data_IF_258880074803
#
_entry.id   IF_258880074803
#
_cell.length_a   1.000
_cell.length_b   1.000
_cell.length_c   1.000
_cell.angle_alpha   90.00
_cell.angle_beta   90.00
_cell.angle_gamma   90.00
#
_symmetry.space_group_name_H-M   'P 1'
#
loop_
_entity.id
_entity.type
_entity.pdbx_description
1 polymer ?
#
# COMPACT_ATOMS: atom_id res chain seq x y z
N UNK A 1 17.54 -15.22 -6.80
CA UNK A 1 17.66 -14.78 -7.21
C UNK A 1 17.40 -13.05 -7.24
N UNK A 2 17.71 -12.23 -6.48
CA UNK A 2 16.98 -10.90 -6.33
C UNK A 2 17.66 -10.04 -7.43
N UNK A 3 16.69 -10.34 -8.52
CA UNK A 3 16.62 -8.85 -9.69
C UNK A 3 16.38 -7.63 -8.82
N UNK A 4 17.11 -6.67 -9.45
CA UNK A 4 17.17 -5.23 -9.28
C UNK A 4 16.99 -4.44 -10.21
N UNK A 5 16.16 -3.59 -9.90
CA UNK A 5 15.37 -2.74 -11.21
C UNK A 5 15.98 -1.26 -10.74
N UNK A 6 16.58 -0.67 -11.46
CA UNK A 6 16.92 0.92 -11.03
C UNK A 6 16.16 1.36 -12.11
N UNK A 7 14.87 2.73 -11.68
CA UNK A 7 14.33 3.21 -12.20
C UNK A 7 15.35 4.50 -12.54
N UNK A 8 15.70 5.35 -13.52
CA UNK A 8 16.22 6.09 -13.38
C UNK A 8 15.56 7.47 -13.52
N UNK A 9 14.49 7.36 -12.10
CA UNK A 9 13.38 8.77 -12.30
C UNK A 9 14.34 9.70 -11.46
N UNK A 10 15.57 10.18 -11.73
CA UNK A 10 15.56 11.40 -10.98
C UNK A 10 14.93 12.18 -11.06
N UNK A 11 14.35 13.52 -9.66
CA UNK A 11 13.65 14.20 -9.94
C UNK A 11 14.36 15.32 -9.52
N UNK A 12 14.40 16.25 -9.87
CA UNK A 12 14.85 17.64 -9.41
C UNK A 12 13.96 18.27 -8.34
N UNK A 13 14.11 18.48 -7.46
CA UNK A 13 13.90 19.54 -6.44
C UNK A 13 14.40 20.69 -6.00
N UNK A 14 13.56 21.88 -6.47
CA UNK A 14 13.89 23.30 -6.10
C UNK A 14 13.35 23.79 -4.78
N UNK A 15 13.78 23.98 -4.08
CA UNK A 15 13.70 24.96 -2.29
C UNK A 15 14.74 25.59 -2.42
N UNK A 16 13.78 26.76 -2.20
CA UNK A 16 14.35 28.40 -2.28
C UNK A 16 15.28 28.39 -3.49
N UNK A 17 15.58 28.13 -3.99
CA UNK A 17 16.13 28.50 -5.14
C UNK A 17 17.42 27.15 -5.10
N UNK A 18 17.16 26.02 -4.21
CA UNK A 18 18.66 25.02 -4.50
C UNK A 18 18.07 24.16 -5.04
N UNK A 19 18.43 23.42 -6.18
CA UNK A 19 18.41 21.93 -6.61
C UNK A 19 18.98 21.39 -5.93
N UNK A 20 18.23 20.15 -5.65
CA UNK A 20 18.75 18.50 -5.29
C UNK A 20 18.08 17.92 -6.28
N UNK A 21 18.67 16.67 -6.32
CA UNK A 21 18.69 15.73 -6.77
C UNK A 21 17.93 14.22 -6.04
N UNK A 22 16.95 13.90 -6.46
CA UNK A 22 16.29 12.97 -5.34
C UNK A 22 15.90 11.98 -5.99
N UNK A 23 15.40 10.48 -5.45
CA UNK A 23 14.44 9.31 -6.46
C UNK A 23 13.18 9.67 -5.96
N UNK A 24 12.37 9.95 -7.21
CA UNK A 24 11.13 10.23 -7.41
C UNK A 24 10.59 9.26 -6.42
N UNK A 25 9.79 9.36 -5.04
CA UNK A 25 8.54 8.89 -4.22
C UNK A 25 8.13 8.09 -4.85
N UNK A 26 7.64 6.76 -4.62
CA UNK A 26 6.46 5.88 -5.14
C UNK A 26 5.63 5.72 -4.24
N UNK A 27 4.26 6.54 -4.51
CA UNK A 27 3.18 6.76 -3.38
C UNK A 27 2.71 5.27 -3.35
N UNK A 28 2.77 3.88 -3.60
CA UNK A 28 2.36 2.41 -3.56
C UNK A 28 3.17 2.48 -2.07
N UNK A 29 4.70 2.25 -2.11
CA UNK A 29 5.75 2.45 -1.23
C UNK A 29 5.89 3.73 -0.41
N UNK A 30 5.54 4.57 -0.23
CA UNK A 30 5.55 5.91 0.61
C UNK A 30 3.83 5.31 1.73
N UNK A 31 3.14 5.24 0.81
CA UNK A 31 1.97 4.99 1.40
C UNK A 31 1.67 3.69 2.68
N UNK A 32 2.20 2.73 1.84
CA UNK A 32 2.65 1.53 2.99
C UNK A 32 3.24 1.61 3.36
N UNK A 33 4.46 2.13 3.70
CA UNK A 33 5.41 2.85 4.64
C UNK A 33 4.67 3.53 6.07
N UNK A 34 4.19 4.49 5.59
CA UNK A 34 3.31 5.20 6.27
C UNK A 34 2.02 4.55 7.60
N UNK A 35 1.35 3.38 6.59
CA UNK A 35 0.84 2.63 7.06
C UNK A 35 1.85 1.69 7.96
N UNK A 36 2.30 1.14 7.53
CA UNK A 36 3.12 0.50 8.77
C UNK A 36 3.74 0.71 9.76
N UNK A 37 4.27 2.08 9.82
CA UNK A 37 4.72 2.71 10.79
C UNK A 37 3.85 2.93 12.05
N UNK A 38 2.51 3.36 11.58
CA UNK A 38 1.49 3.92 12.12
C UNK A 38 1.23 2.29 12.54
N UNK A 39 0.63 1.39 11.99
CA UNK A 39 -0.09 -0.03 12.47
C UNK A 39 0.97 -0.64 13.59
N UNK A 40 3.10 -0.18 13.56
CA UNK A 40 3.57 -1.08 14.49
C UNK A 40 3.71 -0.45 15.80
N UNK A 41 3.21 1.16 15.56
CA UNK A 41 3.11 1.99 16.91
C UNK A 41 1.85 1.43 17.44
N UNK A 42 0.77 1.60 16.66
CA UNK A 42 -0.57 1.01 17.11
C UNK A 42 -0.59 -0.19 18.23
N UNK A 43 0.11 -1.06 17.33
CA UNK A 43 0.36 -2.34 18.26
C UNK A 43 0.96 -2.33 19.25
N UNK A 44 2.13 -1.61 19.42
CA UNK A 44 2.61 -1.58 20.88
C UNK A 44 2.06 -0.77 21.74
N UNK A 45 1.59 0.50 21.06
CA UNK A 45 0.53 0.93 22.30
C UNK A 45 -0.50 0.19 22.76
N UNK A 46 -1.24 -0.47 21.96
CA UNK A 46 -2.23 -1.27 21.97
C UNK A 46 -1.92 -2.45 23.29
N UNK A 47 -0.94 -2.74 22.71
CA UNK A 47 -0.69 -4.06 23.65
C UNK A 47 0.19 -3.47 25.16
N UNK A 48 0.93 -2.46 25.40
CA UNK A 48 1.33 -1.71 26.45
C UNK A 48 0.93 -0.74 27.24
N UNK A 49 -0.53 -0.37 26.41
CA UNK A 49 -1.41 0.98 27.31
C UNK A 49 -2.45 0.34 27.25
N UNK A 50 -3.51 0.39 26.11
CA UNK A 50 -4.58 -0.01 25.75
C UNK A 50 -5.06 -1.40 26.61
N UNK A 51 -4.40 -2.31 26.11
CA UNK A 51 -5.26 -3.87 27.01
C UNK A 51 -4.73 -4.16 28.17
N UNK A 52 -3.69 -3.64 28.88
CA UNK A 52 -3.89 -3.58 30.13
C UNK A 52 -4.52 -2.35 30.88
N UNK A 53 -4.83 -1.03 30.49
CA UNK A 53 -6.45 -0.70 31.42
C UNK A 53 -7.43 -1.29 30.91
N UNK A 54 -7.86 -1.76 29.69
CA UNK A 54 -8.93 -1.97 29.78
C UNK A 54 -9.29 -3.39 30.76
N UNK A 55 -8.46 -4.05 30.85
CA UNK A 55 -8.55 -5.01 31.92
C UNK A 55 -8.59 -4.86 33.36
N UNK A 56 -7.45 -3.59 33.68
CA UNK A 56 -8.04 -2.72 34.95
C UNK A 56 -9.19 -2.24 34.90
N UNK A 57 -9.83 -1.52 34.27
CA UNK A 57 -10.64 -0.30 34.26
C UNK A 57 -12.07 -1.24 33.81
N UNK A 58 -12.65 -2.12 33.82
CA UNK A 58 -13.77 -3.01 33.19
C UNK A 58 -14.85 -2.40 34.12
N UNK A 59 -15.80 -1.45 33.56
CA UNK A 59 -17.15 -0.69 33.98
C UNK A 59 -16.93 0.17 34.39
N UNK A 60 -15.36 0.86 34.44
CA UNK A 60 -15.68 2.02 34.75
C UNK A 60 -15.07 3.04 34.30
N UNK A 61 -15.38 4.62 34.51
CA UNK A 61 -15.15 5.53 33.42
C UNK A 61 -13.92 5.89 33.66
N UNK A 62 -12.68 6.21 32.74
CA UNK A 62 -11.65 6.39 32.62
C UNK A 62 -11.38 7.79 32.83
N UNK A 63 -10.31 8.44 33.91
CA UNK A 63 -9.52 9.47 33.56
C UNK A 63 -9.74 10.70 32.58
N UNK A 64 -9.54 11.44 32.51
CA UNK A 64 -9.34 12.63 31.25
C UNK A 64 -8.11 12.29 30.49
N UNK A 65 -6.97 11.96 31.23
CA UNK A 65 -6.08 11.85 30.66
C UNK A 65 -5.47 10.09 30.19
N UNK A 66 -6.44 9.06 30.43
CA UNK A 66 -6.46 7.85 30.31
C UNK A 66 -7.08 7.79 28.81
N UNK A 67 -8.54 9.08 28.43
CA UNK A 67 -9.29 9.08 27.43
C UNK A 67 -8.48 9.38 26.25
N UNK A 68 -7.47 10.53 26.85
CA UNK A 68 -6.58 10.80 25.75
C UNK A 68 -5.27 9.56 24.63
N UNK A 69 -5.39 8.53 25.93
CA UNK A 69 -4.80 7.67 25.38
C UNK A 69 -5.80 6.87 24.34
N UNK A 70 -6.60 6.33 24.53
CA UNK A 70 -7.30 6.08 23.29
C UNK A 70 -7.66 7.04 22.11
N UNK A 71 -7.89 8.11 22.09
CA UNK A 71 -7.60 9.20 20.82
C UNK A 71 -5.88 8.97 20.32
N UNK A 72 -5.32 9.02 21.09
CA UNK A 72 -3.29 8.77 20.66
C UNK A 72 -3.46 7.50 19.81
N UNK A 73 -4.32 6.18 20.13
CA UNK A 73 -4.29 4.78 19.55
C UNK A 73 -5.47 4.98 18.44
N UNK A 74 -6.16 5.93 18.46
CA UNK A 74 -7.21 5.90 17.40
C UNK A 74 -6.56 6.45 15.88
N UNK A 75 -6.14 7.61 16.41
CA UNK A 75 -5.01 8.01 15.43
C UNK A 75 -4.32 7.73 14.49
N UNK A 76 -3.13 6.83 15.35
CA UNK A 76 -2.71 5.56 14.72
C UNK A 76 -3.10 4.73 14.04
N UNK A 77 -4.07 3.85 14.51
CA UNK A 77 -4.83 3.02 13.73
C UNK A 77 -5.36 3.56 12.64
N UNK A 78 -6.04 4.43 12.52
CA UNK A 78 -7.14 5.51 11.59
C UNK A 78 -6.05 5.45 10.41
N UNK A 79 -5.11 6.07 10.87
CA UNK A 79 -3.91 6.54 9.52
C UNK A 79 -3.27 5.36 9.01
N UNK A 80 -3.30 4.18 9.98
CA UNK A 80 -2.54 3.29 8.95
C UNK A 80 -4.05 2.49 8.12
N UNK A 81 -5.16 2.08 8.56
CA UNK A 81 -6.00 1.68 7.78
C UNK A 81 -6.36 2.41 6.69
N UNK A 82 -6.56 4.12 6.69
CA UNK A 82 -6.99 4.93 5.24
C UNK A 82 -5.56 4.77 4.44
N UNK A 83 -3.84 4.67 4.68
CA UNK A 83 -3.03 4.54 4.33
C UNK A 83 -2.83 3.41 2.93
N UNK A 84 -2.91 2.19 4.08
CA UNK A 84 -3.19 0.61 3.75
C UNK A 84 -3.92 0.59 2.26
N UNK A 85 -5.30 1.36 2.86
CA UNK A 85 -6.07 1.20 1.84
C UNK A 85 -5.36 1.96 0.30
N UNK A 86 -5.02 3.74 0.95
CA UNK A 86 -4.41 4.12 -0.13
C UNK A 86 -3.59 3.56 -1.07
N UNK A 87 -2.50 2.77 -0.40
CA UNK A 87 -1.41 2.31 -1.04
C UNK A 87 -1.75 1.38 -2.41
N UNK A 88 -3.23 0.63 -1.90
CA UNK A 88 -3.74 -0.38 -2.88
C UNK A 88 -4.54 0.65 -3.92
N UNK A 89 -5.00 1.54 -3.98
CA UNK A 89 -5.47 3.12 -4.65
C UNK A 89 -4.53 3.11 -5.56
N UNK A 90 -3.16 3.31 -5.25
CA UNK A 90 -2.19 3.73 -5.83
C UNK A 90 -1.27 2.56 -6.46
N UNK A 91 -1.16 1.65 -6.01
CA UNK A 91 -0.87 0.34 -6.79
C UNK A 91 -1.72 -0.50 -7.34
N UNK A 92 -3.17 -0.12 -7.53
CA UNK A 92 -3.88 -0.62 -8.80
C UNK A 92 -4.18 0.19 -10.45
N UNK A 93 -3.86 1.67 -9.79
CA UNK A 93 -3.96 2.43 -11.17
C UNK A 93 -2.42 2.63 -11.55
N UNK A 94 -1.06 2.32 -10.75
CA UNK A 94 0.07 1.94 -11.27
C UNK A 94 0.43 0.52 -12.50
N UNK A 95 -0.68 -0.30 -12.13
CA UNK A 95 -1.00 -1.30 -12.84
C UNK A 95 -1.97 -1.37 -14.36
N UNK A 96 -2.45 -0.67 -14.24
CA UNK A 96 -3.45 -0.03 -15.21
C UNK A 96 -2.20 0.71 -16.57
N UNK A 97 -1.98 -0.09 -18.17
CA UNK A 97 -1.30 0.74 -18.50
C UNK A 97 -1.97 1.82 -19.24
N UNK A 98 -1.10 2.93 -20.09
CA UNK A 98 -1.65 4.24 -20.33
C UNK A 98 -2.77 4.30 -21.53
N UNK A 99 -2.38 3.32 -22.22
CA UNK A 99 -2.88 2.96 -23.67
C UNK A 99 -4.22 1.57 -23.50
N UNK A 100 -4.58 1.48 -21.88
CA UNK A 100 -5.70 0.46 -21.56
C UNK A 100 -6.39 1.32 -22.04
N UNK A 101 -7.28 -0.21 -22.27
CA UNK A 101 -8.90 0.49 -22.45
C UNK A 101 -10.24 -0.93 -22.05
N UNK A 102 -10.91 -0.61 -21.22
CA UNK A 102 -11.90 -1.68 -20.28
C UNK A 102 -13.11 -1.37 -20.78
N UNK A 103 -13.47 -2.56 -21.65
CA UNK A 103 -14.88 -2.70 -22.31
C UNK A 103 -15.97 -3.37 -21.46
N UNK A 104 -17.11 -2.53 -20.96
CA UNK A 104 -18.27 -3.11 -21.07
C UNK A 104 -19.07 -3.08 -21.73
N UNK A 105 -20.07 -4.37 -22.03
CA UNK A 105 -21.18 -4.24 -22.61
C UNK A 105 -22.24 -4.51 -22.46
N UNK A 106 -22.96 -3.68 -22.51
CA UNK A 106 -24.48 -3.95 -21.50
C UNK A 106 -25.47 -3.07 -22.51
N UNK A 107 -26.61 -4.37 -22.67
CA UNK A 107 -27.70 -3.93 -23.24
C UNK A 107 -27.36 -3.80 -25.23
N UNK A 108 -26.67 -4.49 -24.92
CA UNK A 108 -25.53 -4.53 -26.88
C UNK A 108 -24.86 -3.17 -26.83
N UNK A 109 -24.88 -2.50 -26.14
CA UNK A 109 -24.12 -0.61 -25.97
C UNK A 109 -22.98 -1.21 -25.66
N UNK A 110 -21.38 -1.37 -26.67
CA UNK A 110 -19.82 -1.37 -26.19
C UNK A 110 -19.71 0.44 -25.60
N UNK A 111 -19.04 0.32 -23.96
CA UNK A 111 -18.54 1.70 -23.84
C UNK A 111 -17.09 1.19 -23.82
N UNK A 112 -16.08 2.08 -24.29
CA UNK A 112 -14.65 1.44 -23.52
C UNK A 112 -14.19 2.97 -22.74
N UNK A 113 -13.63 2.65 -21.70
CA UNK A 113 -12.88 3.29 -20.89
C UNK A 113 -11.74 3.12 -20.47
N UNK A 114 -11.22 4.76 -20.74
CA UNK A 114 -9.56 4.63 -20.84
C UNK A 114 -9.01 5.01 -19.27
N UNK A 115 -7.66 4.50 -19.08
CA UNK A 115 -7.07 4.34 -18.10
C UNK A 115 -7.48 5.82 -16.81
N UNK A 116 -7.29 6.72 -17.78
CA UNK A 116 -7.91 8.27 -16.50
C UNK A 116 -9.40 8.23 -16.65
N UNK A 117 -10.19 6.92 -16.69
CA UNK A 117 -11.47 7.06 -16.82
C UNK A 117 -11.92 5.89 -15.90
N UNK A 118 -10.85 5.11 -15.72
CA UNK A 118 -11.19 3.84 -15.15
C UNK A 118 -10.89 4.46 -13.80
N UNK A 119 -9.52 5.03 -13.55
CA UNK A 119 -8.94 5.74 -12.27
C UNK A 119 -9.93 6.54 -11.55
N UNK A 120 -11.00 7.14 -12.22
CA UNK A 120 -11.83 8.38 -11.36
C UNK A 120 -13.31 7.31 -10.90
N UNK A 121 -14.14 6.47 -12.16
CA UNK A 121 -15.04 6.13 -11.99
C UNK A 121 -15.38 4.25 -11.59
N UNK A 122 -14.33 3.48 -11.45
CA UNK A 122 -14.32 2.66 -10.98
C UNK A 122 -13.77 2.40 -9.84
N UNK A 123 -14.95 1.38 -8.84
CA UNK A 123 -13.90 1.01 -7.71
C UNK A 123 -12.68 0.11 -6.95
N UNK A 124 -12.07 0.40 -6.15
CA UNK A 124 -11.00 -1.00 -6.17
C UNK A 124 -11.22 -1.88 -6.10
N UNK A 125 -12.45 -2.53 -5.94
CA UNK A 125 -13.21 -3.82 -6.00
C UNK A 125 -13.60 -4.27 -7.78
N UNK A 126 -14.24 -3.54 -8.07
CA UNK A 126 -14.07 -3.96 -9.73
C UNK A 126 -12.57 -3.57 -10.34
N UNK A 127 -11.36 -2.51 -9.87
CA UNK A 127 -10.14 -2.93 -10.53
C UNK A 127 -9.28 -3.93 -10.04
N UNK A 128 -9.73 -4.43 -8.99
CA UNK A 128 -9.14 -6.03 -8.43
C UNK A 128 -9.53 -6.92 -9.50
N UNK A 129 -11.26 -7.23 -9.25
CA UNK A 129 -12.14 -8.29 -9.77
C UNK A 129 -11.50 -8.02 -11.12
N UNK A 130 -11.75 -7.17 -12.08
CA UNK A 130 -12.08 -7.73 -13.45
C UNK A 130 -11.08 -6.86 -14.47
N UNK A 131 -10.11 -5.53 -14.04
CA UNK A 131 -9.45 -4.82 -14.22
C UNK A 131 -7.97 -5.37 -14.35
N UNK A 132 -7.76 -5.69 -13.23
CA UNK A 132 -6.16 -6.29 -12.90
C UNK A 132 -6.14 -7.59 -13.74
N UNK A 133 -7.35 -8.77 -12.88
CA UNK A 133 -7.41 -9.68 -13.44
C UNK A 133 -7.53 -10.17 -15.10
N UNK A 134 -7.56 -8.95 -16.16
CA UNK A 134 -7.75 -9.11 -17.18
C UNK A 134 -6.32 -8.65 -17.59
N UNK A 135 -6.00 -7.86 -17.18
CA UNK A 135 -4.58 -6.67 -17.38
C UNK A 135 -3.14 -7.92 -17.06
N UNK A 136 -3.61 -8.82 -16.00
CA UNK A 136 -2.17 -9.55 -15.68
C UNK A 136 -2.70 -10.90 -15.55
N UNK A 137 -3.32 -10.92 -16.36
CA UNK A 137 -4.16 -12.79 -16.57
C UNK A 137 -3.95 -13.65 -15.26
N UNK A 138 -4.43 -12.94 -14.37
CA UNK A 138 -4.84 -13.94 -12.87
C UNK A 138 -6.10 -14.55 -12.67
N UNK A 139 -5.88 -16.05 -11.61
CA UNK A 139 -6.66 -16.27 -11.26
C UNK A 139 -7.79 -15.13 -11.00
N UNK A 140 -9.32 -16.15 -10.67
CA UNK A 140 -10.45 -15.04 -9.66
C UNK A 140 -10.32 -14.74 -8.38
N UNK A 141 -9.64 -13.63 -8.43
CA UNK A 141 -8.88 -13.00 -6.89
C UNK A 141 -10.09 -13.14 -5.80
N UNK A 142 -11.19 -12.64 -6.36
CA UNK A 142 -12.72 -13.76 -5.55
C UNK A 142 -12.45 -14.73 -4.71
N UNK A 143 -12.12 -15.98 -5.05
CA UNK A 143 -11.49 -17.61 -4.71
C UNK A 143 -10.18 -16.83 -3.47
N UNK A 144 -9.22 -16.06 -3.31
CA UNK A 144 -8.11 -15.68 -2.53
C UNK A 144 -8.99 -15.91 -1.03
N UNK A 145 -8.57 -16.40 -0.27
CA UNK A 145 -8.46 -15.96 1.15
C UNK A 145 -8.40 -14.94 2.16
N UNK A 146 -7.58 -14.03 1.31
CA UNK A 146 -7.41 -12.19 1.54
C UNK A 146 -8.58 -11.60 1.41
N UNK A 147 -9.43 -12.01 0.24
CA UNK A 147 -10.59 -11.34 -0.50
C UNK A 147 -11.21 -10.78 0.86
N UNK A 148 -12.18 -11.60 1.42
CA UNK A 148 -13.02 -11.31 2.79
C UNK A 148 -12.41 -10.43 3.83
N UNK A 149 -11.14 -10.45 3.42
CA UNK A 149 -10.28 -9.24 4.67
C UNK A 149 -10.08 -8.04 4.12
N UNK A 150 -10.04 -7.91 2.74
CA UNK A 150 -10.28 -6.75 1.81
C UNK A 150 -11.38 -5.79 1.80
N UNK A 151 -12.48 -6.54 1.83
CA UNK A 151 -13.94 -6.05 1.78
C UNK A 151 -14.04 -5.68 2.95
N UNK A 152 -13.52 -6.52 4.73
CA UNK A 152 -13.52 -5.43 5.74
C UNK A 152 -12.28 -4.36 5.71
N UNK A 153 -11.50 -4.32 5.35
CA UNK A 153 -10.65 -3.26 5.10
C UNK A 153 -11.12 -1.86 4.54
N UNK A 154 -11.87 -2.27 3.09
CA UNK A 154 -12.83 -1.33 2.71
C UNK A 154 -13.98 -0.66 3.64
N UNK A 155 -15.05 -1.85 3.80
CA UNK A 155 -15.75 -0.95 4.52
C UNK A 155 -15.60 -0.42 5.85
N UNK A 156 -14.08 -0.72 6.40
CA UNK A 156 -13.95 -0.03 8.26
C UNK A 156 -13.16 1.26 7.19
N UNK A 157 -12.39 1.41 6.00
CA UNK A 157 -12.35 2.85 5.52
C UNK A 157 -13.28 3.66 4.78
N UNK A 158 -14.24 3.25 4.43
CA UNK A 158 -15.58 3.85 4.47
C UNK A 158 -16.67 4.22 5.46
N UNK A 159 -16.64 3.59 6.04
CA UNK A 159 -16.98 4.08 7.77
C UNK A 159 -16.55 5.12 8.37
N UNK A 160 -15.14 5.19 8.61
CA UNK A 160 -14.40 6.19 8.81
C UNK A 160 -14.47 7.78 7.95
N UNK A 161 -14.39 7.32 6.77
CA UNK A 161 -14.31 8.33 5.89
C UNK A 161 -15.80 9.11 5.69
N UNK A 162 -16.86 8.11 5.71
CA UNK A 162 -18.02 8.58 5.60
C UNK A 162 -18.95 8.49 6.84
N UNK A 163 -18.26 9.59 7.69
CA UNK A 163 -18.68 9.31 9.03
C UNK A 163 -20.25 9.64 9.02
N UNK A 164 -20.83 8.25 9.32
CA UNK A 164 -22.41 8.16 9.57
C UNK A 164 -22.53 7.96 11.14
N UNK A 165 -23.42 9.34 12.18
CA UNK A 165 -23.35 8.93 13.20
C UNK A 165 -24.28 7.86 13.55
N UNK A 166 -24.92 7.26 13.37
CA UNK A 166 -25.39 6.22 13.87
C UNK A 166 -24.94 5.06 13.89
N UNK A 167 -23.30 5.05 13.78
CA UNK A 167 -22.80 4.15 13.95
C UNK A 167 -21.70 3.90 14.16
N UNK A 168 -21.03 5.25 15.26
CA UNK A 168 -20.12 5.48 15.31
C UNK A 168 -19.27 4.49 16.75
N UNK A 169 -20.23 4.02 17.49
CA UNK A 169 -20.22 3.15 18.49
C UNK A 169 -19.28 1.44 17.96
N UNK A 170 -19.50 1.37 17.20
CA UNK A 170 -19.33 0.47 16.67
C UNK A 170 -18.50 0.04 15.80
N UNK A 171 -18.07 1.10 15.15
CA UNK A 171 -16.81 1.06 15.05
C UNK A 171 -15.43 1.29 15.31
N UNK A 172 -15.33 2.21 16.43
CA UNK A 172 -14.52 2.36 17.31
C UNK A 172 -14.54 0.94 18.23
N UNK A 173 -15.16 0.41 18.30
CA UNK A 173 -15.20 -1.03 19.33
C UNK A 173 -14.36 -2.32 18.20
N UNK A 174 -14.68 -1.82 16.91
CA UNK A 174 -14.07 -2.46 15.61
C UNK A 174 -12.17 -2.37 15.65
N UNK A 175 -12.44 -1.34 15.76
CA UNK A 175 -10.86 -0.72 15.90
C UNK A 175 -9.78 -0.86 17.12
N UNK A 176 -10.53 -1.10 18.31
CA UNK A 176 -9.97 -2.02 19.59
C UNK A 176 -10.25 -3.35 19.00
N UNK A 177 -10.36 -4.02 18.56
CA UNK A 177 -9.94 -5.57 18.03
C UNK A 177 -9.03 -5.85 17.60
N UNK A 178 -8.23 -6.84 17.77
CA UNK A 178 -6.98 -7.11 17.22
C UNK A 178 -7.01 -7.71 16.16
N UNK A 179 -8.35 -7.97 15.44
CA UNK A 179 -8.50 -8.55 14.08
C UNK A 179 -8.63 -7.31 13.08
N UNK A 180 -8.34 -6.15 13.58
CA UNK A 180 -8.08 -4.71 12.75
C UNK A 180 -6.97 -4.98 12.10
N UNK A 181 -5.66 -5.40 12.98
CA UNK A 181 -4.25 -5.33 12.45
C UNK A 181 -4.57 -6.08 11.52
N UNK A 182 -4.85 -7.20 11.34
CA UNK A 182 -4.64 -8.30 10.33
C UNK A 182 -5.59 -7.90 9.25
N UNK A 183 -6.90 -6.99 9.06
CA UNK A 183 -7.27 -6.37 8.37
C UNK A 183 -6.62 -5.22 7.78
N UNK A 184 -5.52 -4.58 8.29
CA UNK A 184 -4.41 -3.54 7.95
C UNK A 184 -3.54 -4.17 7.18
N UNK A 185 -2.89 -5.52 7.49
CA UNK A 185 -2.06 -5.57 6.83
C UNK A 185 -2.45 -6.47 5.46
N UNK A 186 -3.37 -6.44 5.15
CA UNK A 186 -3.64 -7.40 4.21
C UNK A 186 -3.50 -6.87 3.11
N UNK A 187 -3.12 -5.30 2.98
CA UNK A 187 -3.05 -4.72 1.77
C UNK A 187 -1.24 -5.33 0.99
N UNK A 188 -0.46 -5.52 2.05
CA UNK A 188 0.74 -6.41 1.43
C UNK A 188 0.77 -7.56 1.26
N UNK A 189 -0.39 -8.22 1.00
CA UNK A 189 -0.83 -9.53 0.65
C UNK A 189 -1.08 -9.08 -0.32
N UNK A 190 -2.07 -8.49 -1.17
CA UNK A 190 -2.67 -7.89 -2.28
C UNK A 190 -1.36 -7.66 -3.34
N UNK A 191 -0.92 -6.55 -2.40
CA UNK A 191 -0.06 -6.13 -3.17
C UNK A 191 1.13 -7.24 -3.97
N UNK A 192 1.43 -7.79 -3.00
CA UNK A 192 2.32 -9.68 -3.50
C UNK A 192 1.79 -10.72 -4.64
N UNK A 193 0.47 -10.53 -4.18
CA UNK A 193 -0.28 -11.61 -4.68
C UNK A 193 -0.12 -11.00 -6.40
N UNK A 194 -0.50 -9.69 -6.41
CA UNK A 194 -0.57 -9.51 -8.37
C UNK A 194 1.15 -8.80 -8.49
N UNK A 195 1.77 -8.96 -7.82
CA UNK A 195 3.13 -8.21 -7.76
C UNK A 195 4.04 -9.75 -8.01
N UNK A 196 3.69 -10.86 -7.94
CA UNK A 196 4.09 -12.13 -8.35
C UNK A 196 3.22 -12.19 -9.89
N UNK A 197 2.19 -12.12 -10.68
CA UNK A 197 2.00 -12.12 -11.85
C UNK A 197 2.47 -11.03 -12.62
N UNK A 198 3.21 -9.86 -11.99
CA UNK A 198 3.62 -8.76 -12.93
C UNK A 198 5.23 -9.28 -13.10
N UNK A 199 5.71 -9.94 -12.21
CA UNK A 199 7.11 -10.00 -12.45
C UNK A 199 6.57 -11.57 -13.96
N UNK A 200 6.11 -12.49 -13.76
CA UNK A 200 5.63 -13.81 -14.66
C UNK A 200 5.36 -13.12 -15.57
N UNK A 201 4.56 -12.03 -16.04
CA UNK A 201 3.61 -12.00 -17.36
C UNK A 201 3.40 -11.01 -17.95
N UNK A 202 4.60 -9.37 -17.13
CA UNK A 202 4.20 -8.65 -17.28
C UNK A 202 5.45 -7.36 -17.51
N UNK A 203 6.37 -8.15 -17.90
CA UNK A 203 7.60 -7.20 -17.24
C UNK A 203 7.86 -5.36 -17.92
N UNK A 204 7.26 -5.35 -18.96
CA UNK A 204 7.32 -4.14 -19.18
C UNK A 204 6.53 -3.45 -18.00
N UNK A 205 5.78 -3.58 -17.12
CA UNK A 205 5.68 -3.12 -16.27
C UNK A 205 6.03 -2.80 -14.77
N UNK A 206 7.30 -3.56 -14.72
CA UNK A 206 8.48 -3.86 -13.97
C UNK A 206 9.02 -2.41 -14.09
N UNK A 207 9.23 -1.68 -15.31
CA UNK A 207 10.26 -0.34 -15.64
C UNK A 207 9.27 0.47 -14.59
N UNK A 208 7.56 0.15 -14.54
CA UNK A 208 6.76 1.43 -13.71
C UNK A 208 6.60 0.97 -12.27
N UNK A 209 7.19 0.02 -12.03
CA UNK A 209 7.17 -0.45 -10.78
C UNK A 209 8.63 0.22 -9.97
N UNK A 210 7.58 0.86 -8.98
CA UNK A 210 9.34 1.85 -7.83
C UNK A 210 9.28 0.83 -7.00
N UNK A 211 10.62 1.31 -6.72
CA UNK A 211 11.43 0.71 -5.03
C UNK A 211 10.46 0.88 -3.93
N UNK A 212 10.23 -0.73 -3.91
CA UNK A 212 9.58 -0.17 -2.47
C UNK A 212 10.99 -0.56 -1.38
N UNK A 213 9.96 0.57 -0.62
CA UNK A 213 10.84 0.71 0.97
C UNK A 213 10.45 0.20 2.15
N UNK A 214 10.99 -1.35 2.41
CA UNK A 214 10.57 -1.85 3.68
C UNK A 214 9.65 -3.05 2.97
N UNK A 215 9.35 -3.49 1.80
CA UNK A 215 8.88 -4.97 1.43
C UNK A 215 9.72 -6.11 1.64
N UNK A 216 9.47 -6.95 2.04
CA UNK A 216 11.15 -7.83 1.64
C UNK A 216 11.03 -8.58 0.39
N UNK A 217 9.97 -9.03 -0.29
CA UNK A 217 10.60 -10.21 -0.98
C UNK A 217 10.08 -10.20 -2.77
N UNK A 218 9.27 -9.38 -2.72
CA UNK A 218 8.94 -9.03 -4.40
C UNK A 218 9.21 -8.29 -4.63
N UNK A 219 9.53 -6.79 -4.25
CA UNK A 219 10.00 -5.62 -4.87
C UNK A 219 11.26 -5.53 -4.72
N UNK A 220 12.41 -4.80 -5.55
CA UNK A 220 13.42 -4.32 -5.19
C UNK A 220 13.52 -3.47 -4.28
N UNK A 221 13.76 -3.76 -2.74
CA UNK A 221 13.72 -2.62 -1.78
C UNK A 221 15.05 -2.01 -2.19
N UNK A 222 15.53 -0.92 -1.35
CA UNK A 222 16.70 -0.41 -1.70
C UNK A 222 17.48 -1.50 -1.17
N UNK A 223 18.25 -1.83 -1.58
CA UNK A 223 19.81 -2.29 -0.85
C UNK A 223 20.45 -1.85 -0.05
N UNK A 224 21.25 -1.83 1.11
CA UNK A 224 21.91 -1.05 1.25
C UNK A 224 23.10 -0.47 0.34
N UNK A 225 23.86 0.72 0.97
CA UNK A 225 24.14 1.49 -0.12
C UNK A 225 25.22 0.48 -1.32
N UNK A 226 26.25 -0.59 -0.99
CA UNK A 226 26.66 -1.10 -1.53
C UNK A 226 25.92 -2.09 -2.79
N UNK A 227 25.12 -2.08 -2.51
CA UNK A 227 23.11 -3.19 -3.49
C UNK A 227 23.54 -1.73 -4.48
N UNK A 228 23.17 -0.58 -4.28
CA UNK A 228 22.80 0.65 -4.75
C UNK A 228 23.82 0.92 -5.80
N UNK A 229 25.13 1.04 -5.24
CA UNK A 229 26.47 1.07 -5.95
C UNK A 229 26.65 0.06 -7.27
N UNK A 230 26.54 -0.95 -7.02
CA UNK A 230 26.52 -2.24 -7.58
C UNK A 230 25.15 -1.83 -8.46
N UNK A 231 23.97 -1.74 -8.18
CA UNK A 231 23.45 -1.47 -9.36
C UNK A 231 23.16 -0.30 -10.55
N UNK A 232 23.57 0.53 -10.46
CA UNK A 232 23.70 1.99 -10.82
C UNK A 232 24.87 1.57 -11.78
N UNK A 233 26.10 1.47 -11.20
CA UNK A 233 27.33 0.51 -12.10
C UNK A 233 26.72 -0.44 -13.60
N UNK A 234 26.10 -1.22 -13.27
CA UNK A 234 25.18 -2.16 -13.95
C UNK A 234 24.23 -1.30 -15.13
N UNK A 235 24.07 -0.81 -14.38
CA UNK A 235 23.09 0.91 -14.91
C UNK A 235 23.71 1.18 -16.65
N UNK A 236 24.36 1.73 -15.68
CA UNK A 236 25.17 2.83 -16.32
C UNK A 236 26.35 1.88 -16.88
N UNK A 237 26.83 0.89 -17.25
CA UNK A 237 28.39 0.19 -17.85
C UNK A 237 28.96 0.68 -17.20
N UNK A 238 29.19 1.01 -15.69
CA UNK A 238 30.70 1.53 -15.07
C UNK A 238 31.05 0.15 -14.56
N UNK A 239 32.48 0.08 -15.21
CA UNK A 239 33.04 -0.91 -15.12
C UNK A 239 33.61 -1.38 -12.97
N UNK A 240 33.44 -2.15 -12.94
CA UNK A 240 33.82 -2.47 -11.67
C UNK A 240 35.34 -2.39 -10.89
N UNK A 241 35.20 -1.26 -9.54
CA UNK A 241 36.74 -1.07 -9.67
C UNK A 241 37.70 -2.07 -8.78
N UNK A 242 38.37 -2.48 -9.74
CA UNK A 242 39.27 -3.80 -9.26
C UNK A 242 39.78 -3.29 -8.07
N UNK A 243 39.43 -3.81 -6.71
CA UNK A 243 40.27 -3.72 -5.34
C UNK A 243 41.01 -4.35 -5.69
N UNK A 244 42.97 -3.82 -6.14
CA UNK A 244 44.02 -4.89 -6.12
C UNK A 244 44.73 -4.04 -6.97
N UNK A 245 45.28 -3.08 -6.18
CA UNK A 245 46.40 -2.64 -7.29
C UNK A 245 46.60 -1.45 -6.49
N UNK A 246 47.26 -1.64 -5.10
CA UNK A 246 47.78 -0.69 -4.57
C UNK A 246 49.56 -1.20 -4.38
#
# INVERSE_FOLDING_TARGET
YRKYFVLDNNWVLTFDGLETLMIKPNDVSLYSNISDTNLKRAKEFFQNTILPRYKQYHGSFPSEEKQKEYYDYFELIISALIFAYTSLEAFANICIPDRYEYLIEKDGIKTFYSKSAIEKKFSLREKFKNILRSILNTPDPTQEKWWSIFIDLERLRDEIIHTKQSKSEDRYSQLLSKKVFDIIEVHKTIINYYGHFISENKKELLEEFPYNFGFDDFFPGLTDDKGYEKSYRVLHNIPEKNNGEE
#
